data_IF_443982869259
#
_entry.id   IF_443982869259
#
_cell.length_a   1.000
_cell.length_b   1.000
_cell.length_c   1.000
_cell.angle_alpha   90.00
_cell.angle_beta   90.00
_cell.angle_gamma   90.00
#
_symmetry.space_group_name_H-M   'P 1'
#
loop_
_entity.id
_entity.type
_entity.pdbx_description
1 polymer ?
#
# COMPACT_ATOMS: atom_id res chain seq x y z
N UNK A 1 -17.44 0.59 -11.98
CA UNK A 1 -17.33 -1.03 -11.29
C UNK A 1 -18.03 -0.31 -9.67
N UNK A 2 -19.68 -0.86 -9.46
CA UNK A 2 -19.93 -0.56 -8.16
C UNK A 2 -19.88 -1.52 -7.23
N UNK A 3 -18.78 -0.82 -6.00
CA UNK A 3 -18.59 -1.95 -4.58
C UNK A 3 -19.36 -2.17 -3.95
N UNK A 4 -20.05 -3.38 -4.29
CA UNK A 4 -21.33 -3.54 -3.31
C UNK A 4 -21.30 -3.83 -1.53
N UNK A 5 -19.87 -4.18 -1.58
CA UNK A 5 -19.03 -3.80 0.09
C UNK A 5 -19.29 -2.36 0.80
N UNK A 6 -19.74 -1.52 0.12
CA UNK A 6 -19.51 -0.10 0.48
C UNK A 6 -21.15 0.72 0.32
N UNK A 7 -21.85 -0.63 -0.35
CA UNK A 7 -23.45 0.26 -0.37
C UNK A 7 -24.96 -0.56 0.42
N UNK A 8 -24.00 -2.10 0.53
CA UNK A 8 -24.96 -2.75 1.21
C UNK A 8 -24.22 -3.80 2.43
N UNK A 9 -24.86 -3.82 3.72
CA UNK A 9 -24.60 -4.67 4.53
C UNK A 9 -24.13 -6.33 4.36
N UNK A 10 -24.14 -6.65 4.82
CA UNK A 10 -23.79 -8.87 4.54
C UNK A 10 -25.18 -8.97 4.63
N UNK A 11 -25.95 -8.56 6.02
CA UNK A 11 -27.00 -8.89 6.37
C UNK A 11 -27.85 -8.57 4.63
N UNK A 12 -28.11 -7.72 4.48
CA UNK A 12 -28.93 -7.55 3.34
C UNK A 12 -28.80 -8.06 1.78
N UNK A 13 -27.49 -8.80 1.73
CA UNK A 13 -27.29 -9.07 0.48
C UNK A 13 -27.46 -10.19 0.96
N UNK A 14 -27.39 -11.19 2.15
CA UNK A 14 -27.87 -12.59 2.73
C UNK A 14 -29.40 -12.44 2.38
N UNK A 15 -30.23 -11.51 3.03
CA UNK A 15 -31.81 -11.80 2.59
C UNK A 15 -31.97 -11.50 1.01
N UNK A 16 -31.82 -11.10 0.59
CA UNK A 16 -31.36 -10.82 -1.13
C UNK A 16 -31.25 -12.53 -1.95
N UNK A 17 -30.31 -12.81 -1.43
CA UNK A 17 -29.98 -14.16 -1.64
C UNK A 17 -30.47 -14.86 -1.11
N UNK A 18 -31.45 -15.43 -0.06
CA UNK A 18 -32.35 -15.82 0.74
C UNK A 18 -33.53 -16.15 -0.19
N UNK A 19 -34.11 -15.12 -0.52
CA UNK A 19 -35.20 -14.31 -1.07
C UNK A 19 -35.75 -14.71 -2.49
N UNK A 20 -34.16 -15.12 -3.49
CA UNK A 20 -33.84 -15.92 -4.48
C UNK A 20 -34.10 -17.36 -4.22
N UNK A 21 -33.61 -17.91 -3.31
CA UNK A 21 -33.46 -19.14 -2.89
C UNK A 21 -35.16 -19.84 -2.45
N UNK A 22 -36.13 -18.89 -2.01
CA UNK A 22 -37.45 -18.82 -1.92
C UNK A 22 -37.84 -18.85 -3.03
N UNK A 23 -37.36 -18.29 -3.77
CA UNK A 23 -38.14 -18.16 -5.68
C UNK A 23 -39.45 -16.64 -5.26
N UNK A 24 -38.60 -15.96 -3.97
CA UNK A 24 -40.01 -14.72 -4.06
C UNK A 24 -39.62 -13.46 -5.03
N UNK A 25 -38.29 -13.36 -5.59
CA UNK A 25 -37.46 -12.42 -6.36
C UNK A 25 -36.41 -13.06 -7.66
N UNK A 26 -36.92 -12.69 -8.41
CA UNK A 26 -36.14 -13.01 -9.81
C UNK A 26 -34.70 -12.38 -9.75
N UNK A 27 -33.79 -13.49 -10.13
CA UNK A 27 -32.10 -12.90 -10.35
C UNK A 27 -31.60 -11.70 -10.99
N UNK A 28 -32.81 -11.37 -12.18
CA UNK A 28 -32.11 -10.04 -12.82
C UNK A 28 -32.65 -8.81 -11.74
N UNK A 29 -33.54 -8.71 -11.44
CA UNK A 29 -33.86 -8.01 -10.15
C UNK A 29 -32.80 -7.63 -9.72
N UNK A 30 -32.25 -8.63 -9.15
CA UNK A 30 -30.94 -8.66 -7.65
C UNK A 30 -29.92 -8.20 -8.13
N UNK A 31 -29.52 -8.86 -9.23
CA UNK A 31 -28.69 -8.26 -9.99
C UNK A 31 -28.34 -6.75 -10.38
N UNK A 32 -29.66 -5.98 -10.98
CA UNK A 32 -29.91 -4.89 -11.02
C UNK A 32 -29.59 -3.74 -9.27
N UNK A 33 -30.44 -4.24 -9.16
CA UNK A 33 -30.55 -3.97 -7.32
C UNK A 33 -28.64 -3.50 -6.54
N UNK A 34 -28.02 -4.41 -6.78
CA UNK A 34 -26.76 -5.05 -5.99
C UNK A 34 -25.47 -4.13 -7.03
N UNK A 35 -26.22 -4.34 -8.59
CA UNK A 35 -24.86 -3.91 -9.46
C UNK A 35 -24.31 -4.94 -9.24
N UNK A 36 -24.73 -6.33 -10.02
CA UNK A 36 -23.45 -6.98 -9.96
C UNK A 36 -23.88 -7.94 -10.90
N UNK A 37 -22.54 -8.49 -12.03
CA UNK A 37 -22.80 -9.59 -12.58
C UNK A 37 -23.05 -11.05 -12.34
N UNK A 38 -24.13 -11.89 -13.65
CA UNK A 38 -24.38 -13.19 -12.94
C UNK A 38 -23.21 -14.31 -12.46
N UNK A 39 -22.04 -14.17 -12.70
CA UNK A 39 -21.05 -15.02 -12.09
C UNK A 39 -21.02 -14.75 -10.60
N UNK A 40 -20.64 -13.30 -9.98
CA UNK A 40 -20.51 -12.80 -8.83
C UNK A 40 -21.59 -13.32 -7.82
N UNK A 41 -22.76 -13.22 -8.65
CA UNK A 41 -23.94 -13.56 -8.21
C UNK A 41 -24.30 -15.24 -7.73
N UNK A 42 -23.73 -15.77 -8.72
CA UNK A 42 -23.72 -17.49 -8.40
C UNK A 42 -22.70 -17.99 -7.29
N UNK A 43 -21.33 -16.98 -7.39
CA UNK A 43 -20.18 -17.02 -6.13
C UNK A 43 -20.50 -16.45 -4.71
N UNK A 44 -21.58 -15.60 -4.80
CA UNK A 44 -22.37 -15.22 -3.36
C UNK A 44 -22.94 -16.14 -3.41
N UNK A 45 -24.34 -16.79 -3.91
CA UNK A 45 -25.53 -17.75 -3.87
C UNK A 45 -24.38 -18.77 -3.51
N UNK A 46 -23.47 -19.45 -3.59
CA UNK A 46 -22.60 -20.73 -3.24
C UNK A 46 -22.14 -20.27 -1.76
N UNK A 47 -21.29 -19.10 -1.85
CA UNK A 47 -21.04 -19.05 -0.10
C UNK A 47 -21.82 -18.80 0.63
N UNK A 48 -23.61 -18.06 0.64
CA UNK A 48 -24.60 -18.13 1.56
C UNK A 48 -24.73 -20.08 1.76
N UNK A 49 -24.54 -20.77 0.71
CA UNK A 49 -25.08 -22.35 0.74
C UNK A 49 -24.06 -23.00 1.40
N UNK A 50 -23.07 -22.62 0.76
CA UNK A 50 -21.89 -23.73 2.07
C UNK A 50 -21.42 -22.93 3.20
N UNK A 51 -21.93 -21.85 3.91
CA UNK A 51 -21.28 -21.34 5.18
C UNK A 51 -22.44 -20.26 5.46
N UNK A 52 -23.72 -19.65 5.69
CA UNK A 52 -24.70 -19.19 5.66
C UNK A 52 -24.36 -17.95 6.93
N UNK A 53 -23.34 -18.57 8.03
CA UNK A 53 -23.85 -17.81 9.25
C UNK A 53 -22.09 -16.72 9.28
N UNK A 54 -21.26 -17.89 8.54
CA UNK A 54 -19.79 -16.84 8.22
C UNK A 54 -19.81 -16.06 6.82
N UNK A 55 -21.30 -15.83 6.49
CA UNK A 55 -21.04 -15.07 4.99
C UNK A 55 -20.69 -13.30 5.25
N UNK A 56 -19.73 -13.00 4.97
CA UNK A 56 -19.53 -11.85 4.41
C UNK A 56 -18.91 -11.16 2.98
N UNK A 57 -19.38 -9.87 2.75
CA UNK A 57 -19.20 -9.07 1.62
C UNK A 57 -18.02 -8.23 1.86
N UNK A 58 -17.50 -7.90 2.88
CA UNK A 58 -16.52 -7.02 3.27
C UNK A 58 -15.15 -7.65 2.87
N UNK A 59 -14.64 -6.29 1.78
CA UNK A 59 -13.38 -6.80 1.39
C UNK A 59 -12.40 -6.86 2.16
N UNK A 60 -11.98 -8.22 2.31
CA UNK A 60 -10.65 -8.11 3.16
C UNK A 60 -9.40 -8.56 2.40
N UNK A 61 -8.25 -7.70 2.55
CA UNK A 61 -6.94 -7.26 1.74
C UNK A 61 -6.35 -8.61 2.93
N UNK A 62 -5.97 -10.06 2.60
CA UNK A 62 -5.01 -10.40 3.63
C UNK A 62 -3.61 -10.26 3.53
N UNK A 63 -3.30 -10.18 2.31
CA UNK A 63 -1.79 -9.46 1.75
C UNK A 63 -1.34 -8.25 1.18
N UNK A 64 -0.49 -7.68 1.13
CA UNK A 64 -0.10 -6.11 0.42
C UNK A 64 0.49 -6.92 -0.84
N UNK A 65 -0.50 -6.46 -1.47
CA UNK A 65 0.49 -6.79 -3.56
C UNK A 65 1.59 -6.04 -3.47
N UNK A 66 1.81 -5.03 -3.33
CA UNK A 66 3.01 -3.96 -3.23
C UNK A 66 3.73 -3.53 -2.27
N UNK A 67 4.57 -4.68 -2.09
CA UNK A 67 5.64 -4.37 -0.65
C UNK A 67 6.86 -5.12 -0.73
N UNK A 68 8.20 -4.43 -0.56
CA UNK A 68 9.35 -5.62 -0.84
C UNK A 68 9.20 -6.31 0.03
N UNK A 69 9.70 -7.79 0.00
CA UNK A 69 10.60 -8.88 1.08
C UNK A 69 10.91 -7.91 2.26
N UNK A 70 10.51 -8.46 3.07
CA UNK A 70 11.16 -8.29 4.65
C UNK A 70 12.83 -8.77 4.34
N UNK A 71 13.39 -9.36 3.72
CA UNK A 71 14.37 -9.34 3.53
C UNK A 71 15.48 -8.42 2.58
N UNK A 72 15.16 -7.76 1.17
CA UNK A 72 15.10 -7.08 0.59
C UNK A 72 15.47 -5.43 1.60
N UNK A 73 14.22 -5.70 1.87
CA UNK A 73 14.45 -4.61 3.27
C UNK A 73 14.99 -4.24 4.34
N UNK A 74 15.86 -5.66 4.72
CA UNK A 74 16.93 -5.72 5.76
C UNK A 74 18.11 -5.67 4.76
N UNK A 75 18.44 -5.57 3.75
CA UNK A 75 19.79 -5.50 2.80
C UNK A 75 19.93 -4.05 2.61
N UNK A 76 18.47 -3.35 2.59
CA UNK A 76 18.27 -1.80 2.25
C UNK A 76 19.11 -1.29 3.30
N UNK A 77 18.34 -1.76 4.63
CA UNK A 77 19.08 -1.17 6.43
C UNK A 77 20.34 -1.33 6.34
N UNK A 78 20.68 -2.40 5.96
CA UNK A 78 22.12 -2.50 6.44
C UNK A 78 22.88 -1.52 5.79
N UNK A 79 22.84 -1.46 3.98
CA UNK A 79 23.50 -0.51 3.39
C UNK A 79 23.73 0.62 3.89
N UNK A 80 22.73 0.85 4.03
CA UNK A 80 22.24 2.76 4.81
C UNK A 80 23.09 2.64 6.08
N UNK A 81 22.97 1.48 6.36
CA UNK A 81 23.59 1.85 8.31
C UNK A 81 25.42 1.92 7.99
N UNK A 82 25.92 1.41 7.05
CA UNK A 82 26.99 1.54 6.48
C UNK A 82 27.57 2.75 6.21
N UNK A 83 26.32 3.26 5.05
CA UNK A 83 26.94 4.59 4.60
C UNK A 83 26.72 5.60 5.33
N UNK A 84 25.99 5.70 6.55
CA UNK A 84 25.87 6.76 7.63
C UNK A 84 26.90 6.16 8.52
N UNK A 85 27.75 5.05 8.88
CA UNK A 85 29.09 5.08 9.94
C UNK A 85 30.16 5.73 9.40
N UNK A 86 29.73 6.11 7.55
CA UNK A 86 31.18 6.12 6.82
C UNK A 86 31.05 7.60 7.24
N UNK A 87 30.04 8.00 6.87
CA UNK A 87 29.93 9.35 7.33
C UNK A 87 30.03 10.76 8.32
N UNK A 88 29.55 9.12 9.34
CA UNK A 88 29.32 9.76 11.00
C UNK A 88 31.18 9.99 11.42
N UNK A 89 31.95 9.02 10.50
CA UNK A 89 33.58 9.03 10.67
C UNK A 89 34.34 10.52 10.41
N UNK A 90 35.19 10.71 10.98
CA UNK A 90 35.97 12.54 10.61
C UNK A 90 36.84 11.99 10.24
N UNK A 91 37.56 10.82 9.89
CA UNK A 91 38.93 10.65 9.24
C UNK A 91 38.43 10.22 7.78
N UNK A 92 37.30 10.06 7.17
CA UNK A 92 36.45 9.59 6.29
C UNK A 92 36.16 11.29 5.58
N UNK A 93 36.39 11.84 4.19
CA UNK A 93 35.78 13.38 3.62
C UNK A 93 34.66 13.04 3.13
N UNK A 94 33.60 11.99 3.59
CA UNK A 94 32.32 11.68 2.86
C UNK A 94 31.32 12.57 3.58
N UNK A 95 30.96 13.67 3.29
CA UNK A 95 29.50 14.13 4.18
C UNK A 95 28.41 14.26 3.66
N UNK A 96 27.93 13.44 2.58
CA UNK A 96 26.99 13.46 1.56
C UNK A 96 26.08 11.90 1.42
N UNK A 97 24.98 11.47 2.13
CA UNK A 97 24.75 10.55 1.59
C UNK A 97 24.90 9.81 -0.19
N UNK A 98 25.03 8.69 -0.58
CA UNK A 98 25.05 8.60 -1.86
C UNK A 98 23.93 7.11 -1.93
N UNK A 99 22.74 7.57 -2.40
CA UNK A 99 21.87 6.81 -2.37
C UNK A 99 21.62 5.56 -3.67
N UNK A 100 22.17 6.64 -5.02
CA UNK A 100 22.12 5.65 -6.06
C UNK A 100 23.75 4.61 -6.25
N UNK A 101 24.62 5.23 -5.40
CA UNK A 101 25.36 3.49 -4.68
C UNK A 101 24.93 2.68 -3.98
N UNK A 102 23.92 3.18 -3.54
CA UNK A 102 23.10 2.22 -2.30
C UNK A 102 22.91 1.12 -3.56
N UNK A 103 21.90 1.84 -4.66
CA UNK A 103 21.35 0.94 -5.58
C UNK A 103 22.23 0.35 -6.13
N UNK A 104 23.38 0.65 -6.50
CA UNK A 104 24.07 -0.25 -7.44
C UNK A 104 24.62 -1.31 -7.09
N UNK A 105 25.03 -1.22 -5.23
CA UNK A 105 25.47 -1.81 -4.52
C UNK A 105 24.71 -3.69 -4.42
N UNK A 106 22.93 -2.75 -3.72
CA UNK A 106 22.35 -3.84 -3.99
C UNK A 106 22.49 -4.98 -5.15
N UNK A 107 22.21 -3.91 -5.87
CA UNK A 107 22.10 -5.01 -7.81
C UNK A 107 23.33 -6.05 -8.20
N UNK A 108 24.35 -5.07 -7.45
CA UNK A 108 25.77 -5.88 -7.44
C UNK A 108 25.97 -7.09 -6.55
N UNK A 109 25.75 -6.89 -5.40
CA UNK A 109 25.82 -7.47 -3.99
C UNK A 109 24.59 -8.63 -4.06
N UNK A 110 23.97 -8.43 -4.03
CA UNK A 110 22.71 -9.02 -3.62
C UNK A 110 21.54 -9.52 -4.95
N UNK A 111 21.84 -9.07 -6.03
CA UNK A 111 21.12 -9.00 -7.47
C UNK A 111 19.77 -9.03 -6.78
N UNK A 112 19.56 -7.81 -6.30
CA UNK A 112 17.90 -6.94 -5.81
C UNK A 112 17.83 -5.96 -6.91
N UNK A 113 17.09 -5.91 -7.64
CA UNK A 113 16.55 -4.76 -8.29
C UNK A 113 15.93 -4.08 -7.75
N UNK A 114 16.20 -3.01 -6.88
CA UNK A 114 15.40 -2.00 -6.22
C UNK A 114 15.38 -0.55 -6.88
N UNK A 115 14.20 0.24 -6.68
CA UNK A 115 14.27 1.45 -7.60
C UNK A 115 14.60 2.66 -6.58
N UNK A 116 15.26 3.87 -6.90
CA UNK A 116 15.96 4.60 -6.07
C UNK A 116 14.58 5.20 -5.14
N UNK A 117 13.32 5.51 -5.79
CA UNK A 117 12.19 5.96 -4.45
C UNK A 117 12.24 5.23 -3.93
N UNK A 118 12.06 3.73 -3.66
CA UNK A 118 12.07 3.24 -2.69
C UNK A 118 12.78 3.01 -1.63
N UNK A 119 14.15 3.25 -2.15
CA UNK A 119 15.00 3.44 -0.94
C UNK A 119 15.40 4.66 -0.40
N UNK A 120 14.67 5.84 -1.44
CA UNK A 120 14.84 7.46 -0.77
C UNK A 120 13.62 7.00 0.85
N UNK A 121 11.66 6.19 0.26
CA UNK A 121 10.99 6.52 0.81
C UNK A 121 11.53 5.63 2.24
N UNK A 122 12.92 4.65 2.25
CA UNK A 122 13.39 3.63 3.80
C UNK A 122 13.91 5.15 4.57
N UNK A 123 14.73 5.65 3.80
CA UNK A 123 15.43 6.49 4.06
C UNK A 123 14.85 7.47 5.02
N UNK A 124 14.04 8.32 4.58
CA UNK A 124 13.10 9.13 4.81
C UNK A 124 12.23 8.63 6.46
N UNK A 125 12.01 6.93 6.53
CA UNK A 125 11.04 6.61 7.68
C UNK A 125 11.89 6.52 8.61
N UNK A 126 13.75 6.38 8.37
CA UNK A 126 14.09 5.61 9.28
C UNK A 126 15.64 6.31 9.67
N UNK A 127 15.50 7.72 8.90
CA UNK A 127 15.95 9.06 9.36
C UNK A 127 17.37 8.90 8.64
N UNK A 128 17.92 8.32 7.97
CA UNK A 128 19.36 8.06 7.18
C UNK A 128 19.30 8.81 5.78
N UNK A 129 19.04 10.75 6.84
CA UNK A 129 19.30 11.49 5.70
C UNK A 129 19.14 12.88 6.37
N UNK A 130 20.41 13.84 6.23
CA UNK A 130 20.44 15.35 6.15
C UNK A 130 19.51 16.33 6.39
N UNK A 131 18.78 16.49 7.14
CA UNK A 131 17.59 17.58 6.93
C UNK A 131 18.48 18.88 6.60
N UNK A 132 18.22 19.60 5.58
CA UNK A 132 18.51 20.73 5.16
C UNK A 132 18.29 22.14 6.19
N UNK A 133 19.06 23.10 6.58
CA UNK A 133 18.55 23.72 7.53
C UNK A 133 17.82 24.94 6.94
N UNK A 134 16.26 24.90 7.06
CA UNK A 134 15.48 26.16 6.47
C UNK A 134 16.51 27.72 6.30
N UNK A 135 16.57 28.28 5.46
CA UNK A 135 17.03 29.69 5.36
C UNK A 135 16.29 30.77 5.75
N UNK A 136 16.92 31.69 6.44
CA UNK A 136 16.32 32.86 6.85
C UNK A 136 15.26 33.36 5.59
N UNK A 137 14.31 33.64 5.95
CA UNK A 137 13.44 34.53 5.54
C UNK A 137 14.10 35.99 5.31
N UNK A 138 14.00 36.84 4.29
CA UNK A 138 14.59 37.96 4.27
C UNK A 138 13.92 38.90 4.43
N UNK A 139 13.56 39.56 5.94
CA UNK A 139 12.49 40.41 5.69
C UNK A 139 13.34 41.59 4.89
N UNK A 140 12.49 42.48 3.79
CA UNK A 140 13.12 43.38 3.25
C UNK A 140 11.67 44.52 3.39
N UNK A 141 11.37 45.39 4.24
CA UNK A 141 10.50 45.95 3.95
C UNK A 141 10.86 47.25 2.82
N UNK A 142 9.97 47.29 1.96
CA UNK A 142 9.52 48.25 0.63
C UNK A 142 9.17 49.57 0.76
N UNK A 143 9.73 50.28 1.35
CA UNK A 143 8.85 51.53 1.53
C UNK A 143 8.67 52.54 -0.06
N UNK A 144 7.46 52.03 -0.27
CA UNK A 144 6.76 52.71 -1.75
C UNK A 144 6.44 54.32 -1.04
N UNK A 145 7.21 54.95 -1.86
CA UNK A 145 6.79 56.91 -1.80
C UNK A 145 5.81 56.83 -2.33
#
# INVERSE_FOLDING_TARGET
MTQVHIRFSDHQVKEFIERYIHHEIDQIYIQQMLGMGKSRFFILLQRCREDPEGFSIAYTRHKKTRGIPPLIEGHILEELAVDKALIDDPDVPIRRYNYSYIQDRLDSTYHERVSLPTIIDRVKKNGFYRKHPRKAIHVREVMTR
#
